data_IF_451023452297
#
_entry.id   IF_451023452297
#
_cell.length_a   1.000
_cell.length_b   1.000
_cell.length_c   1.000
_cell.angle_alpha   90.00
_cell.angle_beta   90.00
_cell.angle_gamma   90.00
#
_symmetry.space_group_name_H-M   'P 1'
#
loop_
_entity.id
_entity.type
_entity.pdbx_description
1 polymer ?
#
# COMPACT_ATOMS: atom_id res chain seq x y z
N UNK A 1 9.26 30.38 -2.83
CA UNK A 1 7.97 30.07 -2.79
C UNK A 1 7.14 29.03 -3.73
N UNK A 2 8.73 28.14 -4.30
CA UNK A 2 7.87 26.91 -5.31
C UNK A 2 8.44 25.62 -4.71
N UNK A 3 8.98 25.13 -4.10
CA UNK A 3 9.25 23.78 -3.44
C UNK A 3 8.48 22.89 -2.98
N UNK A 4 7.63 23.95 -2.06
CA UNK A 4 6.52 23.72 -1.20
C UNK A 4 5.27 23.31 -1.64
N UNK A 5 4.73 23.44 -2.99
CA UNK A 5 3.84 23.05 -3.88
C UNK A 5 4.17 21.67 -4.25
N UNK A 6 5.40 21.46 -5.10
CA UNK A 6 5.82 20.33 -5.48
C UNK A 6 5.57 18.55 -4.66
N UNK A 7 5.56 18.80 -3.44
CA UNK A 7 5.56 18.01 -2.34
C UNK A 7 4.33 17.43 -1.52
N UNK A 8 3.22 18.68 -1.86
CA UNK A 8 1.77 18.10 -1.66
C UNK A 8 1.48 17.29 -2.09
N UNK A 9 1.55 17.12 -3.52
CA UNK A 9 1.09 15.66 -4.38
C UNK A 9 1.66 14.59 -4.71
N UNK A 10 3.30 14.24 -3.92
CA UNK A 10 3.83 13.62 -3.96
C UNK A 10 2.99 12.04 -3.76
N UNK A 11 2.62 11.59 -2.22
CA UNK A 11 1.76 11.00 -1.56
C UNK A 11 0.73 10.39 -2.91
N UNK A 12 0.16 11.43 -2.97
CA UNK A 12 -1.66 10.78 -3.77
C UNK A 12 -0.77 10.18 -5.14
N UNK A 13 0.04 10.98 -5.76
CA UNK A 13 0.94 10.81 -7.29
C UNK A 13 1.14 9.19 -6.38
N UNK A 14 2.15 8.72 -6.05
CA UNK A 14 2.38 7.51 -5.81
C UNK A 14 1.50 6.83 -5.52
N UNK A 15 0.59 6.66 -4.20
CA UNK A 15 -0.90 6.02 -4.24
C UNK A 15 -1.45 5.95 -5.64
N UNK A 16 -1.75 6.77 -6.51
CA UNK A 16 -2.42 6.52 -7.26
C UNK A 16 -1.65 5.74 -8.63
N UNK A 17 -0.19 5.59 -8.99
CA UNK A 17 0.80 4.99 -9.63
C UNK A 17 0.56 3.49 -9.11
N UNK A 18 0.70 3.46 -7.56
CA UNK A 18 0.77 2.26 -7.20
C UNK A 18 -0.59 1.80 -7.57
N UNK A 19 -1.82 2.34 -7.52
CA UNK A 19 -2.69 1.03 -7.91
C UNK A 19 -3.11 1.24 -9.92
N UNK A 20 -2.32 1.92 -10.13
CA UNK A 20 -1.90 1.95 -11.48
C UNK A 20 -1.49 0.59 -12.06
N UNK A 21 -0.29 0.14 -11.78
CA UNK A 21 0.48 -0.86 -11.30
C UNK A 21 -0.25 -2.09 -10.73
N UNK A 22 -0.72 -1.98 -9.99
CA UNK A 22 -1.65 -2.60 -9.05
C UNK A 22 -2.70 -3.37 -10.10
N UNK A 23 -3.54 -2.26 -10.84
CA UNK A 23 -4.63 -3.06 -11.99
C UNK A 23 -3.93 -3.32 -12.62
N UNK A 24 -2.90 -2.87 -13.64
CA UNK A 24 -2.43 -3.25 -14.79
C UNK A 24 -1.91 -4.97 -14.37
N UNK A 25 -1.14 -5.32 -13.57
CA UNK A 25 -0.81 -6.95 -13.37
C UNK A 25 -1.84 -7.40 -12.98
N UNK A 26 -2.41 -7.27 -12.06
CA UNK A 26 -3.68 -7.75 -11.61
C UNK A 26 -4.86 -8.06 -12.25
N UNK A 27 -5.26 -7.10 -13.49
CA UNK A 27 -5.91 -7.12 -14.85
C UNK A 27 -6.35 -8.57 -15.34
N UNK A 28 -5.80 -9.47 -15.41
CA UNK A 28 -5.53 -10.80 -16.23
C UNK A 28 -5.91 -11.60 -15.06
N UNK A 29 -6.09 -11.42 -13.70
CA UNK A 29 -7.05 -12.49 -13.17
C UNK A 29 -7.95 -12.67 -12.92
N UNK A 30 -8.98 -13.46 -12.26
CA UNK A 30 -10.24 -13.43 -11.97
C UNK A 30 -10.86 -12.21 -11.08
N UNK A 31 -12.04 -11.54 -11.16
CA UNK A 31 -12.27 -10.09 -10.51
C UNK A 31 -12.36 -10.91 -8.84
N UNK A 32 -12.41 -12.14 -8.45
CA UNK A 32 -12.44 -12.60 -7.00
C UNK A 32 -10.89 -11.85 -6.51
N UNK A 33 -9.94 -12.67 -7.05
CA UNK A 33 -8.62 -12.25 -6.76
C UNK A 33 -7.83 -10.94 -7.05
N UNK A 34 -8.78 -10.13 -8.09
CA UNK A 34 -8.31 -8.81 -7.98
C UNK A 34 -8.74 -7.97 -7.46
N UNK A 35 -10.18 -8.09 -6.69
CA UNK A 35 -10.59 -7.51 -5.79
C UNK A 35 -9.97 -7.56 -4.34
N UNK A 36 -9.40 -8.85 -3.69
CA UNK A 36 -8.84 -8.59 -2.98
C UNK A 36 -7.14 -8.44 -2.91
N UNK A 37 -6.58 -8.28 -4.10
CA UNK A 37 -5.19 -7.40 -3.77
C UNK A 37 -5.71 -6.38 -4.09
N UNK A 38 -6.73 -5.37 -4.68
CA UNK A 38 -6.79 -3.80 -4.61
C UNK A 38 -7.67 -3.47 -4.02
N UNK A 39 -8.18 -4.04 -3.47
CA UNK A 39 -9.06 -3.07 -1.94
C UNK A 39 -8.42 -2.76 -1.14
N UNK A 40 -7.15 -3.36 -0.54
CA UNK A 40 -6.34 -2.91 0.67
C UNK A 40 -5.47 -1.77 0.74
N UNK A 41 -5.44 -1.38 -0.84
CA UNK A 41 -5.05 0.18 -1.74
C UNK A 41 -5.61 1.49 -1.29
N UNK A 42 -7.21 1.07 -1.21
CA UNK A 42 -8.17 2.38 -0.95
C UNK A 42 -8.03 3.01 -0.02
N UNK A 43 -7.69 2.44 1.28
CA UNK A 43 -7.42 2.97 2.84
C UNK A 43 -6.53 3.64 2.58
N UNK A 44 -5.04 3.44 2.51
CA UNK A 44 -3.61 4.16 2.34
C UNK A 44 -3.87 5.27 0.87
N UNK A 45 -4.69 5.25 -0.31
CA UNK A 45 -5.03 6.50 -1.03
C UNK A 45 -5.96 7.37 -0.42
N UNK A 46 -7.22 6.88 0.38
CA UNK A 46 -7.96 7.88 1.16
C UNK A 46 -7.03 9.03 1.91
N UNK A 47 -6.00 8.06 2.64
CA UNK A 47 -5.04 8.87 3.47
C UNK A 47 -4.63 10.02 2.80
N UNK A 48 -3.98 9.86 1.65
CA UNK A 48 -3.23 10.28 0.65
C UNK A 48 -4.17 11.70 0.46
N UNK A 49 -5.72 11.41 0.02
CA UNK A 49 -6.11 11.83 -0.66
C UNK A 49 -6.33 13.25 0.14
N UNK A 50 -7.12 12.65 1.61
CA UNK A 50 -7.12 13.91 2.88
C UNK A 50 -5.81 14.84 2.90
N UNK A 51 -4.58 14.07 2.67
CA UNK A 51 -3.19 14.84 3.23
C UNK A 51 -3.14 16.13 2.15
N UNK A 52 -4.14 15.92 0.59
CA UNK A 52 -4.65 17.10 0.02
C UNK A 52 -4.89 18.53 0.74
N UNK A 53 -5.96 18.01 1.75
CA UNK A 53 -7.16 18.73 2.29
C UNK A 53 -6.04 19.86 3.28
N UNK A 54 -4.71 19.54 3.53
CA UNK A 54 -3.69 19.64 4.37
C UNK A 54 -3.75 19.48 5.95
N UNK A 55 -4.97 18.86 6.05
CA UNK A 55 -5.63 17.63 7.54
C UNK A 55 -4.45 17.12 8.23
N UNK A 56 -3.50 16.83 6.97
CA UNK A 56 -2.32 15.51 7.24
C UNK A 56 -1.46 15.96 7.03
N UNK A 57 -0.45 15.68 7.92
CA UNK A 57 1.22 16.03 6.95
C UNK A 57 2.10 14.74 7.24
N UNK A 58 1.50 13.64 7.27
CA UNK A 58 2.24 12.68 7.77
C UNK A 58 2.28 11.75 6.08
N UNK A 59 3.37 11.62 5.58
CA UNK A 59 3.64 10.71 4.36
C UNK A 59 3.42 9.55 3.84
N UNK A 60 3.74 8.84 5.88
CA UNK A 60 4.36 7.65 5.95
C UNK A 60 3.26 6.46 6.00
N UNK A 61 1.94 6.96 5.94
CA UNK A 61 0.98 5.85 5.51
C UNK A 61 0.96 5.65 3.92
N UNK A 62 0.66 7.06 3.40
CA UNK A 62 0.45 6.61 1.80
C UNK A 62 2.11 6.09 1.26
N UNK A 63 3.18 6.29 1.91
CA UNK A 63 4.13 5.47 1.15
C UNK A 63 4.44 3.88 1.98
N UNK A 64 3.80 3.79 2.94
CA UNK A 64 3.99 2.72 3.65
C UNK A 64 3.00 1.46 2.64
N UNK A 65 1.93 2.20 2.47
CA UNK A 65 0.91 1.43 1.58
C UNK A 65 0.83 1.81 -0.11
N UNK A 66 2.02 2.35 -0.55
CA UNK A 66 2.61 2.04 -1.48
C UNK A 66 3.49 1.02 -2.00
N UNK A 67 4.38 1.03 -0.66
CA UNK A 67 5.60 -0.42 -0.35
C UNK A 67 4.80 -1.69 -0.60
N UNK A 68 3.35 -1.78 0.63
CA UNK A 68 2.96 -3.24 0.91
C UNK A 68 1.98 -3.60 -0.42
N UNK A 69 1.50 -2.66 -0.97
CA UNK A 69 0.32 -2.56 -2.16
C UNK A 69 1.38 -3.68 -3.40
N UNK A 70 2.57 -3.00 -3.35
CA UNK A 70 3.31 -3.37 -5.12
C UNK A 70 4.25 -4.35 -4.76
N UNK A 71 5.25 -4.15 -3.72
CA UNK A 71 6.35 -4.84 -3.20
C UNK A 71 5.56 -6.95 -3.18
N UNK A 72 4.76 -7.32 -2.61
CA UNK A 72 4.22 -8.51 -2.41
C UNK A 72 3.63 -8.84 -3.88
N UNK A 73 3.07 -8.26 -5.18
CA UNK A 73 2.38 -8.60 -5.68
C UNK A 73 3.15 -9.90 -6.68
N UNK A 74 4.57 -10.38 -6.38
CA UNK A 74 5.08 -10.89 -7.48
C UNK A 74 5.17 -12.34 -6.38
N UNK A 75 4.49 -12.10 -5.12
CA UNK A 75 5.01 -13.37 -4.08
C UNK A 75 3.57 -13.23 -4.71
N UNK A 76 2.65 -12.74 -4.43
CA UNK A 76 1.11 -13.36 -4.67
C UNK A 76 0.84 -14.07 -5.82
N UNK A 77 1.46 -13.42 -7.04
CA UNK A 77 0.91 -13.90 -8.23
C UNK A 77 1.91 -15.83 -8.47
N UNK A 78 3.01 -15.56 -7.66
CA UNK A 78 3.54 -17.29 -7.83
C UNK A 78 3.02 -17.80 -6.56
N UNK A 79 2.62 -17.32 -5.70
CA UNK A 79 1.27 -18.24 -4.85
C UNK A 79 0.67 -18.62 -4.96
N UNK A 80 -0.12 -18.37 -6.28
CA UNK A 80 -1.01 -18.51 -7.18
C UNK A 80 -1.05 -19.35 -8.29
N UNK A 81 0.44 -19.45 -8.22
CA UNK A 81 0.73 -20.60 -9.95
C UNK A 81 0.32 -21.65 -9.39
N UNK A 82 0.61 -22.62 -8.71
CA UNK A 82 0.69 -24.13 -8.24
C UNK A 82 -0.40 -24.60 -7.88
N UNK A 83 -2.05 -24.13 -7.35
CA UNK A 83 -3.17 -24.66 -6.82
C UNK A 83 -3.46 -25.61 -7.65
N UNK A 84 -3.35 -26.19 -8.30
CA UNK A 84 -4.52 -27.35 -8.40
C UNK A 84 -5.19 -28.37 -7.48
N UNK A 85 -5.09 -27.94 -6.55
CA UNK A 85 -5.70 -28.50 -5.09
C UNK A 85 -6.72 -27.40 -4.33
N UNK A 86 -7.95 -28.01 -4.70
CA UNK A 86 -9.10 -27.51 -4.16
C UNK A 86 -9.09 -26.20 -3.65
N UNK A 87 -10.91 -25.89 -4.35
CA UNK A 87 -11.22 -24.25 -3.60
C UNK A 87 -10.98 -24.16 -2.60
N UNK A 88 -11.15 -24.64 -1.80
CA UNK A 88 -10.99 -24.39 -0.38
C UNK A 88 -9.60 -23.86 0.22
N UNK A 89 -8.29 -24.10 -0.31
CA UNK A 89 -6.95 -23.98 -0.12
C UNK A 89 -6.61 -22.56 -0.29
N UNK A 90 -6.97 -22.36 -1.51
CA UNK A 90 -7.19 -21.13 -2.79
C UNK A 90 -7.84 -19.93 -1.68
N UNK A 91 -8.78 -20.16 -1.68
CA UNK A 91 -10.01 -19.29 -0.46
C UNK A 91 -9.40 -18.84 0.65
N UNK A 92 -8.76 -19.83 1.17
CA UNK A 92 -7.91 -19.55 2.67
C UNK A 92 -6.71 -18.50 2.45
N UNK A 93 -6.05 -18.83 1.66
CA UNK A 93 -5.17 -17.80 1.38
C UNK A 93 -5.60 -16.41 0.69
N UNK A 94 -6.52 -16.26 0.22
CA UNK A 94 -7.04 -15.23 -0.54
C UNK A 94 -7.38 -14.09 0.70
N UNK A 95 -8.68 -15.06 2.39
CA UNK A 95 -8.85 -14.51 3.11
C UNK A 95 -7.92 -13.67 3.89
N UNK A 96 -6.61 -14.42 3.61
CA UNK A 96 -5.42 -13.34 4.69
C UNK A 96 -4.46 -12.88 3.72
N UNK A 97 -4.54 -12.33 2.73
CA UNK A 97 -3.81 -11.77 1.46
C UNK A 97 -3.91 -10.12 2.24
N UNK A 98 -5.46 -9.41 2.50
CA UNK A 98 -5.34 -8.38 2.91
C UNK A 98 -5.23 -8.21 4.44
N UNK A 99 -5.05 -9.34 5.30
CA UNK A 99 -4.64 -8.98 6.83
C UNK A 99 -3.43 -8.95 6.99
N UNK A 100 -2.35 -9.49 5.35
CA UNK A 100 -0.99 -9.37 5.65
C UNK A 100 -0.78 -8.20 5.04
N UNK A 101 -1.25 -7.67 4.26
CA UNK A 101 -1.02 -5.97 3.95
C UNK A 101 -0.96 -5.28 4.92
N UNK A 102 -2.46 -5.38 5.93
CA UNK A 102 -3.10 -4.43 6.51
C UNK A 102 -2.05 -4.42 7.86
N UNK A 103 -1.00 -6.03 8.32
CA UNK A 103 -0.22 -6.03 8.71
C UNK A 103 1.10 -5.60 8.80
N UNK A 104 1.71 -5.35 7.18
CA UNK A 104 2.97 -4.66 6.94
C UNK A 104 2.49 -3.68 7.04
N UNK A 105 1.33 -2.64 6.50
CA UNK A 105 1.46 -1.54 6.28
C UNK A 105 1.38 -0.86 7.76
N UNK A 106 0.70 -1.14 8.86
CA UNK A 106 0.80 -0.69 10.59
C UNK A 106 2.28 -1.09 10.87
N UNK A 107 3.28 -2.29 10.43
CA UNK A 107 4.44 -2.61 10.66
C UNK A 107 5.38 -1.29 10.11
N UNK A 108 5.41 -1.23 9.03
CA UNK A 108 5.65 -0.30 8.16
C UNK A 108 5.70 1.31 8.57
N UNK A 109 4.37 1.67 8.95
CA UNK A 109 3.87 3.21 9.47
C UNK A 109 4.74 2.98 10.99
N UNK A 110 4.52 2.48 11.57
CA UNK A 110 5.38 2.30 13.16
C UNK A 110 6.69 2.28 13.23
N UNK A 111 7.76 1.74 11.88
CA UNK A 111 8.29 2.16 11.34
C UNK A 111 9.15 3.55 11.21
N UNK A 112 8.35 3.94 10.40
CA UNK A 112 8.46 5.22 9.64
C UNK A 112 8.20 6.62 10.80
N UNK A 113 7.14 6.20 11.91
CA UNK A 113 6.89 6.95 12.53
C UNK A 113 8.15 7.05 13.33
N UNK A 114 8.57 5.97 13.79
CA UNK A 114 9.96 6.25 14.75
C UNK A 114 11.00 6.44 14.49
N UNK A 115 11.34 6.19 12.95
CA UNK A 115 12.65 7.27 12.36
C UNK A 115 12.06 8.60 12.55
N UNK A 116 10.58 9.36 12.32
CA UNK A 116 10.20 10.69 12.16
C UNK A 116 10.89 11.23 13.85
N UNK A 117 9.76 10.29 14.64
CA UNK A 117 10.46 10.69 16.08
C UNK A 117 11.71 10.74 16.36
N UNK A 118 12.67 9.89 16.13
CA UNK A 118 14.54 9.89 16.12
C UNK A 118 14.56 11.09 15.41
N UNK A 119 14.40 11.54 14.58
CA UNK A 119 15.00 12.67 13.53
C UNK A 119 14.59 13.88 14.25
N UNK A 120 13.64 13.92 14.85
CA UNK A 120 12.80 14.92 15.49
C UNK A 120 13.73 15.24 16.84
N UNK A 121 14.07 13.94 17.47
CA UNK A 121 14.73 14.46 18.95
C UNK A 121 16.20 14.68 18.32
N UNK A 122 17.30 14.27 17.46
CA UNK A 122 18.35 14.48 17.41
C UNK A 122 18.47 15.77 15.84
N UNK A 123 17.59 16.37 16.24
CA UNK A 123 17.47 17.91 15.41
C UNK A 123 17.92 17.93 13.78
N UNK A 124 17.58 16.64 13.28
CA UNK A 124 17.85 16.59 11.95
C UNK A 124 16.78 17.12 10.86
N UNK A 125 15.78 17.74 11.62
CA UNK A 125 14.84 18.46 10.91
C UNK A 125 13.77 19.44 11.25
#
# INVERSE_FOLDING_TARGET
MQLTDKTKYGPALLMIVSLIIVICITGHTTWFIWYWITVPIIMPLCIAVIQLTGKLKSQVIPVSGAITSVVPIPLYLESLRPMSGTDGQAALIFAVIPIYQLLGLVILSVIGYSILAWRKKHGHL
#
